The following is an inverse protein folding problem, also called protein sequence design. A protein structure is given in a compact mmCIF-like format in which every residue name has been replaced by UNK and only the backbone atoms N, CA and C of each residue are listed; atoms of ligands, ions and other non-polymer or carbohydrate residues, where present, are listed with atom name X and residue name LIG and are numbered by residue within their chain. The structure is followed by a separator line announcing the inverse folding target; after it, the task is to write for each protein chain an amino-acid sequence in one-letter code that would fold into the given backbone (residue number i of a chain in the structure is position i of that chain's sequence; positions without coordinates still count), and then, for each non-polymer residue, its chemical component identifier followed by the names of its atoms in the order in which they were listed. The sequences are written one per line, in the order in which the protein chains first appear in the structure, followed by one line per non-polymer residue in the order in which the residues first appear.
data_IF_519194694727
#
_entry.id   IF_519194694727
#
_cell.length_a   1.000
_cell.length_b   1.000
_cell.length_c   1.000
_cell.angle_alpha   90.00
_cell.angle_beta   90.00
_cell.angle_gamma   90.00
#
_symmetry.space_group_name_H-M   'P 1'
#
loop_
_entity.id
_entity.type
_entity.pdbx_description
1 polymer ?
#
# COMPACT_ATOMS: atom_id res chain seq x y z
N UNK A 1 53.73 -14.56 38.74
CA UNK A 1 55.33 -14.79 39.18
C UNK A 1 55.98 -15.13 38.14
N UNK A 2 56.84 -14.89 37.58
CA UNK A 2 58.43 -15.22 36.99
C UNK A 2 58.23 -15.92 35.68
N UNK A 3 58.33 -15.20 34.48
CA UNK A 3 60.12 -14.76 33.85
C UNK A 3 60.53 -16.59 33.26
N UNK A 4 60.47 -16.19 31.42
CA UNK A 4 61.05 -16.55 31.31
C UNK A 4 62.36 -17.69 30.83
N UNK A 5 62.52 -18.33 29.64
CA UNK A 5 63.52 -18.63 29.07
C UNK A 5 63.53 -18.71 27.97
N UNK A 6 64.58 -18.28 27.13
CA UNK A 6 65.31 -18.48 25.60
C UNK A 6 65.98 -19.69 25.49
N UNK A 7 66.20 -20.83 24.46
CA UNK A 7 67.73 -20.36 23.76
C UNK A 7 67.15 -21.06 22.15
N UNK A 8 67.55 -20.42 20.95
CA UNK A 8 68.10 -20.81 20.20
C UNK A 8 67.93 -22.15 19.80
N UNK A 9 67.95 -22.40 18.45
CA UNK A 9 68.55 -22.95 17.39
C UNK A 9 68.30 -22.92 15.93
N UNK A 10 69.38 -22.15 15.53
CA UNK A 10 69.70 -21.73 14.33
C UNK A 10 70.66 -22.74 13.16
N UNK A 11 70.08 -23.29 12.51
CA UNK A 11 70.47 -23.97 11.41
C UNK A 11 69.62 -24.01 10.02
N UNK A 12 69.74 -22.89 9.40
CA UNK A 12 70.11 -23.19 7.90
C UNK A 12 69.95 -24.54 7.46
N UNK A 13 68.54 -24.38 6.38
CA UNK A 13 68.21 -24.78 4.95
C UNK A 13 67.76 -24.09 3.88
N UNK A 14 68.77 -23.93 3.20
CA UNK A 14 68.33 -22.80 2.11
C UNK A 14 67.79 -23.70 0.93
N UNK A 15 66.38 -23.76 0.54
CA UNK A 15 65.99 -24.30 -0.15
C UNK A 15 64.98 -22.88 -1.31
N UNK A 16 66.15 -22.43 -1.87
CA UNK A 16 64.94 -21.46 -3.05
C UNK A 16 64.57 -22.35 -3.97
N UNK A 17 62.91 -22.63 -3.84
CA UNK A 17 62.18 -22.85 -4.78
C UNK A 17 62.21 -21.67 -6.04
N UNK A 18 63.14 -21.88 -7.13
CA UNK A 18 62.36 -21.35 -8.26
C UNK A 18 61.49 -21.48 -8.84
N UNK A 19 60.13 -20.36 -8.63
CA UNK A 19 59.24 -20.76 -9.38
C UNK A 19 59.75 -20.11 -10.49
N UNK A 20 59.62 -20.55 -12.18
CA UNK A 20 59.77 -20.59 -13.23
C UNK A 20 58.22 -20.04 -14.18
N UNK A 21 57.59 -18.62 -13.39
CA UNK A 21 56.76 -18.44 -13.91
C UNK A 21 56.72 -18.24 -15.62
N UNK A 22 56.28 -19.03 -16.62
CA UNK A 22 55.92 -19.00 -17.47
C UNK A 22 55.05 -18.04 -17.80
N UNK A 23 55.00 -17.24 -18.70
CA UNK A 23 53.73 -16.04 -19.14
C UNK A 23 52.49 -17.03 -19.02
N UNK A 24 51.65 -15.74 -19.30
CA UNK A 24 51.05 -14.51 -19.64
C UNK A 24 49.76 -14.52 -20.14
N UNK A 25 49.53 -14.22 -20.17
CA UNK A 25 47.50 -14.27 -21.08
C UNK A 25 46.95 -12.92 -19.33
N UNK A 26 47.42 -11.61 -20.20
CA UNK A 26 46.61 -10.64 -19.05
C UNK A 26 44.96 -9.95 -19.29
N UNK A 27 44.53 -11.22 -19.06
CA UNK A 27 42.69 -10.07 -19.04
C UNK A 27 43.13 -8.57 -19.48
N UNK A 28 42.09 -8.37 -20.44
CA UNK A 28 41.85 -7.27 -20.42
C UNK A 28 40.36 -6.93 -20.18
N UNK A 29 40.56 -6.30 -19.25
CA UNK A 29 39.76 -5.57 -18.69
C UNK A 29 39.24 -4.81 -19.79
N UNK A 30 38.12 -4.94 -20.39
CA UNK A 30 37.46 -3.72 -21.21
C UNK A 30 36.57 -3.11 -20.52
N UNK A 31 37.38 -2.22 -19.73
CA UNK A 31 36.73 -0.71 -19.48
C UNK A 31 36.07 -0.09 -20.29
N UNK A 32 34.81 -0.29 -20.64
CA UNK A 32 33.66 0.55 -21.78
C UNK A 32 33.64 1.62 -20.98
N UNK A 33 33.65 3.13 -21.18
CA UNK A 33 32.89 3.88 -20.69
C UNK A 33 31.47 4.36 -21.89
N UNK A 34 30.90 5.02 -21.37
CA UNK A 34 29.52 5.86 -21.70
C UNK A 34 30.45 6.95 -22.80
N UNK A 35 30.17 7.23 -23.46
CA UNK A 35 30.57 9.01 -24.40
C UNK A 35 29.75 9.71 -23.76
N UNK A 36 30.15 11.15 -23.98
CA UNK A 36 29.00 12.19 -23.17
C UNK A 36 28.29 12.44 -24.06
N UNK A 37 28.49 12.12 -25.31
CA UNK A 37 27.23 11.96 -26.56
C UNK A 37 26.12 11.31 -26.26
N UNK A 38 26.80 9.99 -26.17
CA UNK A 38 25.67 9.05 -25.49
C UNK A 38 24.64 9.61 -24.76
N UNK A 39 25.24 9.83 -23.63
CA UNK A 39 24.34 10.31 -22.10
C UNK A 39 23.56 11.72 -22.55
N UNK A 40 24.02 12.42 -23.80
CA UNK A 40 23.39 13.46 -23.81
C UNK A 40 22.32 13.33 -25.20
N UNK A 41 21.93 12.62 -25.95
CA UNK A 41 21.22 12.09 -26.75
C UNK A 41 19.83 10.98 -25.69
N UNK A 42 20.15 10.76 -24.80
CA UNK A 42 19.21 9.91 -24.02
C UNK A 42 18.71 10.72 -23.34
N UNK A 43 19.30 11.42 -22.75
CA UNK A 43 18.82 12.78 -21.89
C UNK A 43 17.37 13.73 -22.61
N UNK A 44 18.00 13.61 -23.80
CA UNK A 44 17.39 14.82 -24.80
C UNK A 44 16.10 13.91 -25.17
N UNK A 45 16.04 12.25 -26.00
CA UNK A 45 15.39 11.58 -26.12
C UNK A 45 13.90 11.14 -24.65
N UNK A 46 14.58 11.02 -23.57
CA UNK A 46 14.24 11.30 -22.07
C UNK A 46 13.25 12.32 -21.98
N UNK A 47 13.29 13.46 -22.37
CA UNK A 47 13.10 14.91 -22.00
C UNK A 47 11.28 14.58 -23.06
N UNK A 48 11.55 14.74 -24.34
CA UNK A 48 10.68 14.72 -25.11
C UNK A 48 9.91 13.29 -25.27
N UNK A 49 10.00 12.29 -24.34
CA UNK A 49 8.69 11.21 -24.49
C UNK A 49 8.35 11.71 -22.63
N UNK A 50 9.28 11.76 -21.71
CA UNK A 50 8.45 11.83 -20.64
C UNK A 50 7.46 13.32 -20.54
N UNK A 51 7.27 14.35 -21.28
CA UNK A 51 6.65 15.85 -21.47
C UNK A 51 5.25 15.00 -21.78
N UNK A 52 4.90 14.19 -22.65
CA UNK A 52 4.25 13.38 -23.41
C UNK A 52 3.00 12.47 -22.22
N UNK A 53 3.93 11.99 -21.36
CA UNK A 53 3.43 10.72 -20.11
C UNK A 53 2.00 12.04 -18.82
N UNK A 54 2.71 13.16 -18.96
CA UNK A 54 2.20 13.78 -17.90
C UNK A 54 1.24 14.93 -17.83
N UNK A 55 0.57 14.69 -19.84
CA UNK A 55 -0.95 15.15 -19.84
C UNK A 55 -1.81 14.01 -19.56
N UNK A 56 -1.55 13.03 -19.30
CA UNK A 56 -2.79 11.93 -19.64
C UNK A 56 -2.87 11.74 -18.36
N UNK A 57 -2.35 11.72 -16.98
CA UNK A 57 -2.62 11.67 -15.71
C UNK A 57 -2.84 12.52 -14.56
N UNK A 58 -3.42 12.42 -14.41
CA UNK A 58 -4.45 13.51 -12.73
C UNK A 58 -4.23 12.89 -11.61
N UNK A 59 -2.94 13.30 -11.13
CA UNK A 59 -2.22 12.54 -9.29
C UNK A 59 -3.33 13.13 -8.26
N UNK A 60 -3.93 13.43 -8.86
CA UNK A 60 -5.28 13.80 -7.16
C UNK A 60 -6.51 12.69 -7.67
N UNK A 61 -6.45 12.71 -9.06
CA UNK A 61 -7.89 11.47 -8.92
C UNK A 61 -7.53 10.32 -8.94
N UNK A 62 -5.91 9.80 -9.18
CA UNK A 62 -5.34 8.92 -8.69
C UNK A 62 -5.19 8.57 -7.63
N UNK A 63 -5.23 9.35 -6.30
CA UNK A 63 -5.21 9.62 -5.18
C UNK A 63 -6.34 9.44 -4.77
N UNK A 64 -7.43 10.25 -5.23
CA UNK A 64 -9.03 9.81 -4.52
C UNK A 64 -9.43 8.27 -5.24
N UNK A 65 -9.27 7.48 -6.14
CA UNK A 65 -9.48 6.47 -5.98
C UNK A 65 -8.79 5.26 -5.53
N UNK A 66 -7.75 5.35 -4.91
CA UNK A 66 -7.27 4.43 -3.96
C UNK A 66 -7.87 4.99 -2.83
N UNK A 67 -7.93 6.20 -2.33
CA UNK A 67 -8.66 6.66 -1.15
C UNK A 67 -10.18 5.77 -0.70
N UNK A 68 -10.73 6.11 -2.45
CA UNK A 68 -12.57 5.21 -2.82
C UNK A 68 -12.54 3.60 -2.33
N UNK A 69 -11.35 3.45 -3.30
CA UNK A 69 -11.21 1.83 -2.83
C UNK A 69 -11.07 1.48 -1.09
N UNK A 70 -10.13 2.10 -0.17
CA UNK A 70 -10.22 1.84 0.81
C UNK A 70 -11.80 2.28 1.77
N UNK A 71 -12.11 3.36 1.25
CA UNK A 71 -13.21 3.66 1.19
C UNK A 71 -14.68 2.24 0.93
N UNK A 72 -14.24 1.41 -0.09
CA UNK A 72 -15.09 0.50 0.14
C UNK A 72 -15.21 -0.80 0.74
N UNK A 73 -13.61 -0.98 0.87
CA UNK A 73 -13.28 -1.95 1.90
C UNK A 73 -13.32 -1.40 3.60
N UNK A 74 -13.20 -0.72 3.54
CA UNK A 74 -13.59 -0.66 5.16
C UNK A 74 -15.72 -0.93 5.34
N UNK A 75 -16.13 -0.25 4.53
CA UNK A 75 -17.40 -0.34 4.32
C UNK A 75 -17.98 -1.90 4.56
N UNK A 76 -17.02 -2.72 3.81
CA UNK A 76 -17.47 -4.42 3.56
C UNK A 76 -16.96 -5.11 4.73
N UNK A 77 -15.73 -4.24 5.52
CA UNK A 77 -15.88 -4.93 6.64
C UNK A 77 -16.39 -4.27 7.55
N UNK A 78 -16.89 -3.11 7.91
CA UNK A 78 -17.93 -2.66 8.37
C UNK A 78 -19.03 -3.65 8.37
N UNK A 79 -19.89 -3.11 7.45
CA UNK A 79 -21.08 -4.25 7.21
C UNK A 79 -21.08 -6.01 7.72
N UNK A 80 -19.94 -6.69 7.18
CA UNK A 80 -19.34 -7.57 7.84
C UNK A 80 -19.51 -7.67 9.49
N UNK A 81 -18.79 -7.33 10.25
CA UNK A 81 -19.15 -6.64 11.52
C UNK A 81 -20.61 -6.66 12.05
N UNK A 82 -21.02 -5.86 11.26
CA UNK A 82 -22.47 -6.06 11.63
C UNK A 82 -23.39 -6.53 11.45
N UNK A 83 -23.34 -7.70 10.86
CA UNK A 83 -23.83 -9.08 10.36
C UNK A 83 -23.65 -9.62 11.29
N UNK A 84 -22.41 -9.96 11.72
CA UNK A 84 -22.17 -10.79 13.32
C UNK A 84 -22.56 -10.39 14.39
N UNK A 85 -22.60 -8.79 14.98
CA UNK A 85 -23.54 -8.10 15.58
C UNK A 85 -24.96 -8.51 16.11
N UNK A 86 -25.36 -8.64 14.76
CA UNK A 86 -26.80 -8.51 15.00
C UNK A 86 -27.38 -10.23 14.74
N UNK A 87 -26.24 -11.44 14.38
CA UNK A 87 -26.51 -12.55 14.83
C UNK A 87 -26.44 -12.55 16.39
N UNK A 88 -25.46 -11.91 16.63
CA UNK A 88 -25.19 -12.76 18.12
C UNK A 88 -26.55 -11.39 19.28
N UNK A 89 -27.11 -10.42 18.64
CA UNK A 89 -27.78 -9.62 19.23
C UNK A 89 -29.39 -9.72 18.79
N UNK A 90 -30.24 -11.30 18.43
CA UNK A 90 -31.43 -11.10 18.02
C UNK A 90 -31.90 -10.87 16.52
N UNK A 91 -30.91 -10.56 15.96
CA UNK A 91 -31.16 -9.32 14.63
C UNK A 91 -31.13 -7.80 14.76
N UNK A 92 -30.74 -7.56 15.79
CA UNK A 92 -30.72 -5.95 16.41
C UNK A 92 -29.06 -5.52 15.66
N UNK A 93 -28.83 -4.49 14.84
CA UNK A 93 -27.49 -3.53 14.55
C UNK A 93 -28.09 -2.74 14.94
N UNK A 94 -26.18 -2.27 15.42
CA UNK A 94 -25.59 -1.39 16.40
C UNK A 94 -26.54 -0.20 15.66
N UNK A 95 -26.70 0.80 16.70
CA UNK A 95 -26.70 2.19 16.17
C UNK A 95 -25.46 2.92 16.04
N UNK A 96 -24.53 2.33 16.69
CA UNK A 96 -23.13 3.20 16.92
C UNK A 96 -21.62 2.45 16.32
N UNK A 97 -20.67 3.17 15.62
CA UNK A 97 -19.26 2.31 15.32
C UNK A 97 -18.93 1.48 16.24
N UNK A 98 -19.15 2.65 17.32
CA UNK A 98 -17.41 1.93 18.65
C UNK A 98 -18.44 1.10 19.26
N UNK A 99 -19.43 0.42 19.19
CA UNK A 99 -20.18 -0.78 19.76
C UNK A 99 -19.51 -1.96 19.19
N UNK A 100 -19.36 -1.94 17.69
CA UNK A 100 -18.66 -3.30 17.41
C UNK A 100 -17.17 -3.16 17.81
N UNK A 101 -16.63 -2.32 17.86
CA UNK A 101 -15.73 -2.42 19.03
C UNK A 101 -15.58 -3.08 20.12
N UNK A 102 -16.14 -2.40 20.99
CA UNK A 102 -16.44 -2.69 22.05
C UNK A 102 -17.17 -4.46 22.44
N UNK A 103 -18.34 -4.72 21.29
CA UNK A 103 -18.27 -6.38 21.27
C UNK A 103 -17.36 -6.82 20.66
N UNK A 104 -15.99 -6.77 19.98
CA UNK A 104 -15.32 -7.18 19.32
C UNK A 104 -15.62 -7.86 18.11
N UNK A 105 -16.72 -7.55 17.56
CA UNK A 105 -16.97 -7.46 16.10
C UNK A 105 -16.23 -7.12 15.17
N UNK A 106 -15.31 -6.00 15.77
CA UNK A 106 -14.39 -5.02 15.19
C UNK A 106 -13.32 -4.75 15.84
N UNK A 107 -11.83 -5.02 15.27
CA UNK A 107 -10.51 -4.49 15.92
C UNK A 107 -10.54 -3.15 16.25
N UNK A 108 -10.97 -2.19 15.46
CA UNK A 108 -10.95 -0.58 16.05
C UNK A 108 -11.51 -0.26 14.65
N UNK A 109 -12.11 1.07 15.32
CA UNK A 109 -13.08 1.59 14.50
C UNK A 109 -12.04 2.29 12.90
N UNK A 110 -12.64 1.71 11.62
CA UNK A 110 -11.93 2.35 10.28
C UNK A 110 -12.35 3.86 10.70
N UNK A 111 -10.85 4.24 9.86
CA UNK A 111 -11.11 5.62 10.04
C UNK A 111 -11.19 6.31 8.66
N UNK A 112 -11.95 6.94 7.97
CA UNK A 112 -11.99 7.44 6.80
C UNK A 112 -10.55 8.45 6.36
N UNK A 113 -10.49 8.39 4.92
CA UNK A 113 -9.31 8.98 4.65
C UNK A 113 -8.73 10.47 4.69
N UNK A 114 -7.78 11.43 4.93
CA UNK A 114 -7.90 12.44 4.46
C UNK A 114 -8.64 13.00 4.01
N UNK A 115 -9.79 14.35 3.91
CA UNK A 115 -10.39 14.91 3.39
C UNK A 115 -11.76 14.40 3.11
N UNK A 116 -11.73 13.22 3.61
CA UNK A 116 -13.35 12.69 3.42
C UNK A 116 -14.16 12.26 4.80
N UNK A 117 -15.67 12.63 4.48
CA UNK A 117 -16.32 12.41 5.61
C UNK A 117 -16.26 11.16 6.37
N UNK A 118 -16.29 11.73 7.58
CA UNK A 118 -16.04 9.89 8.73
C UNK A 118 -17.27 9.21 8.34
N UNK A 119 -16.94 7.74 8.33
CA UNK A 119 -18.52 7.20 7.87
C UNK A 119 -19.49 7.29 9.00
N UNK A 120 -20.94 7.08 8.32
CA UNK A 120 -21.97 7.58 9.17
C UNK A 120 -22.91 6.39 9.08
N UNK A 121 -23.19 6.15 10.14
CA UNK A 121 -24.68 5.08 10.13
C UNK A 121 -26.03 5.43 9.87
N UNK A 122 -26.55 4.60 9.79
CA UNK A 122 -27.98 4.82 9.27
C UNK A 122 -28.62 4.90 11.22
N UNK A 123 -29.88 5.13 11.24
CA UNK A 123 -30.65 4.45 12.44
C UNK A 123 -30.81 2.76 12.73
N UNK A 124 -30.26 2.53 13.60
CA UNK A 124 -29.55 1.15 14.14
C UNK A 124 -31.51 0.04 14.57
N UNK A 125 -31.02 -0.90 14.62
CA UNK A 125 -32.36 -1.62 14.90
C UNK A 125 -32.31 -3.06 14.41
N UNK A 126 -33.32 -3.08 13.48
CA UNK A 126 -33.63 -4.80 12.29
C UNK A 126 -33.41 -3.99 10.92
N UNK A 127 -33.01 -3.23 10.70
CA UNK A 127 -32.48 -2.62 9.52
C UNK A 127 -31.24 -1.65 9.75
N UNK A 128 -30.58 -1.27 8.96
CA UNK A 128 -29.22 -0.88 8.82
C UNK A 128 -28.61 -0.06 7.68
N UNK A 129 -27.83 0.54 7.73
CA UNK A 129 -27.10 1.03 6.34
C UNK A 129 -25.60 2.16 6.92
N UNK A 130 -24.61 1.37 6.05
CA UNK A 130 -23.17 2.19 6.61
C UNK A 130 -22.70 3.13 5.02
N UNK A 131 -22.29 4.12 5.63
CA UNK A 131 -21.71 5.05 4.20
C UNK A 131 -20.56 5.33 4.17
N UNK A 132 -20.07 5.67 3.26
CA UNK A 132 -18.99 6.39 3.47
C UNK A 132 -18.59 7.18 1.53
N UNK A 133 -18.37 8.51 1.81
CA UNK A 133 -18.35 9.73 0.43
C UNK A 133 -17.07 8.80 -0.01
N UNK A 134 -17.36 9.31 -2.02
CA UNK A 134 -16.56 8.83 -2.76
C UNK A 134 -15.99 9.84 -3.28
N UNK A 135 -14.81 10.03 -4.01
CA UNK A 135 -14.58 11.38 -4.81
C UNK A 135 -13.89 11.59 -5.78
N UNK A 136 -13.50 10.58 -6.53
CA UNK A 136 -12.84 10.42 -7.35
C UNK A 136 -13.57 10.52 -8.96
N UNK A 137 -13.36 11.04 -9.86
CA UNK A 137 -14.02 11.48 -10.84
C UNK A 137 -14.77 10.43 -11.59
N UNK A 138 -14.43 9.18 -11.20
CA UNK A 138 -14.96 8.29 -11.57
C UNK A 138 -16.93 8.21 -10.94
N UNK A 139 -17.00 8.71 -10.20
CA UNK A 139 -18.05 8.89 -9.75
C UNK A 139 -19.06 10.18 -9.87
N UNK A 140 -18.16 10.92 -10.98
CA UNK A 140 -18.61 12.77 -10.96
C UNK A 140 -20.25 12.58 -11.40
N UNK A 141 -20.56 11.92 -11.86
CA UNK A 141 -22.21 11.80 -12.10
C UNK A 141 -23.31 10.68 -11.58
N UNK A 142 -22.59 10.55 -10.72
CA UNK A 142 -23.66 9.53 -9.27
C UNK A 142 -24.81 10.17 -8.81
N UNK A 143 -25.66 9.55 -8.60
CA UNK A 143 -26.78 10.52 -8.21
C UNK A 143 -27.26 9.57 -6.89
N UNK A 144 -27.19 10.15 -5.35
CA UNK A 144 -27.24 11.94 -5.35
C UNK A 144 -26.04 12.70 -5.35
N UNK A 145 -25.99 13.82 -5.74
CA UNK A 145 -24.32 14.96 -6.41
C UNK A 145 -23.09 14.57 -4.75
N UNK A 146 -23.82 13.92 -3.93
CA UNK A 146 -22.45 13.48 -3.12
C UNK A 146 -22.48 11.80 -3.73
N UNK A 147 -21.13 11.37 -4.42
CA UNK A 147 -20.84 10.09 -4.76
C UNK A 147 -20.49 9.23 -3.56
N UNK A 148 -21.80 7.93 -2.87
CA UNK A 148 -21.56 7.27 -1.85
C UNK A 148 -21.44 6.00 -1.90
N UNK A 149 -20.66 5.52 -1.18
CA UNK A 149 -20.73 4.10 -0.95
C UNK A 149 -21.51 3.19 0.28
N UNK A 150 -22.46 2.44 -0.03
CA UNK A 150 -22.99 1.85 1.14
C UNK A 150 -23.22 0.69 1.17
N UNK A 151 -23.34 0.51 2.73
CA UNK A 151 -23.60 -1.12 2.53
C UNK A 151 -24.96 -0.95 3.36
N UNK A 152 -26.24 -1.73 3.49
CA UNK A 152 -27.32 -2.35 3.82
C UNK A 152 -27.25 -3.74 4.32
N UNK A 153 -28.58 -3.61 5.50
CA UNK A 153 -28.61 -5.04 5.93
C UNK A 153 -29.58 -5.83 5.10
N UNK A 154 -30.44 -5.08 4.08
CA UNK A 154 -31.69 -5.68 3.68
C UNK A 154 -30.63 -6.36 2.39
N UNK A 155 -29.19 -5.83 1.99
CA UNK A 155 -28.90 -7.26 0.73
C UNK A 155 -27.45 -7.49 1.22
N UNK A 156 -27.52 -7.55 2.58
CA UNK A 156 -25.95 -7.45 3.03
C UNK A 156 -24.66 -7.53 2.63
N UNK A 157 -24.62 -6.67 1.39
CA UNK A 157 -24.15 -5.89 0.05
C UNK A 157 -23.80 -4.67 -0.03
N UNK A 158 -22.24 -4.39 -0.13
CA UNK A 158 -21.84 -2.80 -0.34
C UNK A 158 -21.89 -2.25 -1.47
N UNK A 159 -22.61 -1.54 -1.84
CA UNK A 159 -22.45 -1.11 -3.41
C UNK A 159 -22.67 0.72 -3.58
N UNK A 160 -22.43 0.81 -5.19
CA UNK A 160 -22.57 2.56 -5.16
C UNK A 160 -24.25 2.93 -4.84
N UNK A 161 -24.53 3.99 -5.08
CA UNK A 161 -25.91 4.65 -4.22
C UNK A 161 -27.12 4.18 -4.59
N UNK A 162 -27.42 3.45 -5.50
CA UNK A 162 -28.64 2.62 -5.97
C UNK A 162 -29.18 1.59 -5.50
N UNK A 163 -28.16 1.17 -4.07
CA UNK A 163 -28.41 0.06 -3.24
C UNK A 163 -29.40 -0.21 -2.12
N UNK A 164 -29.54 1.09 -1.27
CA UNK A 164 -30.47 1.15 0.14
C UNK A 164 -30.85 2.88 -0.23
N UNK A 165 -31.89 2.85 0.56
CA UNK A 165 -32.54 4.43 0.99
C UNK A 165 -31.82 4.61 1.89
N UNK A 166 -31.57 5.63 1.57
CA UNK A 166 -30.38 6.71 2.73
C UNK A 166 -28.94 6.46 3.77
N UNK A 167 -28.34 7.00 3.16
CA UNK A 167 -27.51 7.53 4.20
C UNK A 167 -27.43 8.98 4.80
N UNK A 168 -27.19 9.74 6.18
CA UNK A 168 -27.79 11.10 5.81
C UNK A 168 -26.77 11.84 5.71
#
# INVERSE_FOLDING_TARGET
MKTAHFQNYKSSLHTSIIFNSKGGEKMKKLISGFTLIELLIVIAVLGVLSSGVFVAIDPLDKLNAANDSKVQNDLGQIGQAMEAYAVSNTGVYPARLDILVTSGDLKTTPTAPKGYRTYTLGTGGTSQTACGQLKSKKYVNATPSTPTWVWCSSSGKAGPTAACTACP
#
